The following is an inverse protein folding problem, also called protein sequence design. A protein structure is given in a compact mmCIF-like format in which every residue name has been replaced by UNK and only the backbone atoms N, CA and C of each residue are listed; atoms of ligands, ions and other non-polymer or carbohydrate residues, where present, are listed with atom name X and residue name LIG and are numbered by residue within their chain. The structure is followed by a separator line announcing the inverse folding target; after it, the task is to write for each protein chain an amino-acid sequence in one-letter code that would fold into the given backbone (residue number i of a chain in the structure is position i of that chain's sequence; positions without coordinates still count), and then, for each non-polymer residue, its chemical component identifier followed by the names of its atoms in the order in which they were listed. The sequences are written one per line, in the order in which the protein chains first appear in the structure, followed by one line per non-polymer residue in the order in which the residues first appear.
data_IF_381433975051
#
_entry.id   IF_381433975051
#
_cell.length_a   1.000
_cell.length_b   1.000
_cell.length_c   1.000
_cell.angle_alpha   90.00
_cell.angle_beta   90.00
_cell.angle_gamma   90.00
#
_symmetry.space_group_name_H-M   'P 1'
#
loop_
_entity.id
_entity.type
_entity.pdbx_description
1 polymer ?
#
# COMPACT_ATOMS: atom_id res chain seq x y z
N UNK A 1 22.72 -0.53 0.85
CA UNK A 1 22.54 0.80 0.39
C UNK A 1 20.75 1.37 1.37
N UNK A 2 20.68 1.11 2.88
CA UNK A 2 19.24 1.77 2.95
C UNK A 2 18.36 2.62 1.78
N UNK A 3 16.80 2.22 2.31
CA UNK A 3 15.82 2.87 1.42
C UNK A 3 15.50 4.67 1.42
N UNK A 4 15.78 4.70 3.18
CA UNK A 4 15.53 6.02 3.23
C UNK A 4 16.98 7.00 2.70
N UNK A 5 18.39 6.18 3.21
CA UNK A 5 19.23 6.76 2.61
C UNK A 5 19.26 7.32 0.86
N UNK A 6 18.90 5.99 -0.02
CA UNK A 6 18.47 6.20 -1.02
C UNK A 6 17.65 7.13 -1.76
N UNK A 7 16.84 7.09 -0.85
CA UNK A 7 15.81 8.49 -0.99
C UNK A 7 16.26 9.89 -1.14
N UNK A 8 16.92 9.80 0.29
CA UNK A 8 17.55 11.59 0.78
C UNK A 8 18.75 11.65 -0.69
N UNK A 9 19.42 11.00 -1.00
CA UNK A 9 20.34 11.35 -1.97
C UNK A 9 19.60 11.15 -3.18
N UNK A 10 18.56 10.79 -3.95
CA UNK A 10 18.04 11.11 -5.01
C UNK A 10 17.15 12.88 -4.96
N UNK A 11 16.66 12.83 -3.27
CA UNK A 11 16.05 13.80 -3.17
C UNK A 11 17.07 15.12 -3.46
N UNK A 12 18.22 15.08 -2.23
CA UNK A 12 19.33 16.02 -2.75
C UNK A 12 19.70 16.43 -3.99
N UNK A 13 19.43 15.70 -4.66
CA UNK A 13 20.46 15.73 -6.60
C UNK A 13 19.62 16.35 -7.10
N UNK A 14 18.09 15.68 -6.98
CA UNK A 14 16.98 16.16 -7.40
C UNK A 14 17.04 17.74 -7.05
N UNK A 15 16.91 18.34 -6.26
CA UNK A 15 16.98 19.61 -5.46
C UNK A 15 18.40 20.21 -5.64
N UNK A 16 19.20 19.64 -6.08
CA UNK A 16 20.64 20.24 -6.85
C UNK A 16 20.21 20.60 -8.68
N UNK A 17 19.66 20.44 -9.03
CA UNK A 17 19.06 20.56 -10.17
C UNK A 17 19.53 19.44 -11.13
N UNK A 18 20.06 18.32 -10.44
CA UNK A 18 20.86 16.78 -11.65
C UNK A 18 19.61 16.43 -12.18
N UNK A 19 19.57 15.80 -13.51
CA UNK A 19 19.18 15.02 -13.97
C UNK A 19 18.79 13.84 -13.58
N UNK A 20 18.07 12.86 -13.88
CA UNK A 20 17.67 10.86 -13.49
C UNK A 20 18.75 10.39 -13.90
N UNK A 21 19.67 10.59 -15.17
CA UNK A 21 20.88 10.29 -15.41
C UNK A 21 21.90 10.36 -14.21
N UNK A 22 22.51 11.27 -14.30
CA UNK A 22 23.45 11.88 -13.58
C UNK A 22 23.25 11.16 -12.14
N UNK A 23 21.84 11.34 -11.45
CA UNK A 23 21.72 10.57 -10.28
C UNK A 23 22.08 9.02 -10.50
N UNK A 24 21.15 8.52 -11.41
CA UNK A 24 22.09 6.94 -11.41
C UNK A 24 23.03 6.59 -11.42
N UNK A 25 24.04 7.34 -12.48
CA UNK A 25 25.34 7.15 -13.18
C UNK A 25 26.30 7.55 -11.05
N UNK A 26 26.35 8.89 -10.82
CA UNK A 26 26.55 8.78 -9.41
C UNK A 26 26.29 7.71 -8.25
N UNK A 27 25.38 7.24 -7.97
CA UNK A 27 24.45 6.18 -7.39
C UNK A 27 25.75 4.26 -7.74
N UNK A 28 25.45 4.75 -9.03
CA UNK A 28 25.93 3.68 -9.42
C UNK A 28 27.83 3.71 -9.66
N UNK A 29 28.51 4.71 -9.76
CA UNK A 29 29.62 4.90 -9.14
C UNK A 29 30.70 4.79 -7.80
N UNK A 30 29.03 5.13 -6.72
CA UNK A 30 29.64 5.31 -5.52
C UNK A 30 29.16 3.86 -4.41
N UNK A 31 28.08 3.41 -4.97
CA UNK A 31 27.66 1.98 -4.83
C UNK A 31 27.59 0.83 -5.29
N UNK A 32 27.81 0.80 -6.56
CA UNK A 32 27.96 0.08 -7.78
C UNK A 32 26.57 -0.50 -8.48
N UNK A 33 27.00 -1.40 -9.65
CA UNK A 33 25.41 -1.16 -10.60
C UNK A 33 24.75 -2.19 -9.87
N UNK A 34 24.54 -2.52 -8.71
CA UNK A 34 23.50 -3.93 -8.33
C UNK A 34 22.30 -2.87 -7.19
N UNK A 35 22.60 -1.71 -6.78
CA UNK A 35 21.87 -0.55 -6.05
C UNK A 35 20.94 -0.12 -5.99
N UNK A 36 20.71 0.56 -7.61
CA UNK A 36 18.96 1.17 -7.49
C UNK A 36 19.22 1.29 -9.13
N UNK A 37 18.07 0.93 -9.86
CA UNK A 37 17.81 0.93 -11.68
C UNK A 37 17.47 1.65 -11.79
N UNK A 38 17.82 2.32 -12.77
CA UNK A 38 17.53 4.01 -13.40
C UNK A 38 15.74 4.20 -13.43
N UNK A 39 15.39 3.28 -13.52
CA UNK A 39 13.00 2.93 -13.31
C UNK A 39 12.77 3.61 -12.04
N UNK A 40 14.23 2.85 -11.04
CA UNK A 40 13.62 2.82 -9.81
C UNK A 40 13.67 4.95 -9.38
N UNK A 41 15.41 5.04 -9.58
CA UNK A 41 15.10 6.65 -9.74
C UNK A 41 14.50 7.50 -10.16
N UNK A 42 14.05 7.64 -11.90
CA UNK A 42 13.12 8.14 -12.10
C UNK A 42 11.57 7.70 -11.94
N UNK A 43 11.13 6.91 -11.39
CA UNK A 43 9.84 6.93 -10.81
C UNK A 43 10.06 7.65 -9.53
N UNK A 44 10.54 7.75 -8.69
CA UNK A 44 11.01 8.58 -7.49
C UNK A 44 11.08 10.31 -7.89
N UNK A 45 11.57 10.60 -8.90
CA UNK A 45 11.70 11.66 -9.34
C UNK A 45 10.16 12.37 -9.64
N UNK A 46 9.68 11.79 -10.54
CA UNK A 46 8.63 12.03 -10.69
C UNK A 46 6.77 11.90 -9.74
N UNK A 47 7.67 11.59 -8.55
CA UNK A 47 6.76 11.64 -7.62
C UNK A 47 7.28 12.34 -6.30
N UNK A 48 8.56 13.55 -6.78
CA UNK A 48 8.77 14.56 -5.98
C UNK A 48 7.65 15.76 -6.39
N UNK A 49 7.47 16.12 -7.45
CA UNK A 49 6.61 17.10 -7.52
C UNK A 49 5.09 17.02 -6.78
N UNK A 50 4.74 15.39 -7.08
CA UNK A 50 2.85 15.55 -6.39
C UNK A 50 2.63 14.83 -4.99
N UNK A 51 4.39 14.70 -4.71
CA UNK A 51 3.97 13.84 -2.95
C UNK A 51 5.06 15.23 -2.10
N UNK A 52 4.44 15.13 -1.08
CA UNK A 52 4.75 15.83 0.33
C UNK A 52 6.27 15.13 0.87
N UNK A 53 7.13 16.69 1.30
CA UNK A 53 8.30 16.53 2.22
C UNK A 53 8.66 14.79 2.53
N UNK A 54 8.22 14.24 2.86
CA UNK A 54 8.49 12.78 3.41
C UNK A 54 8.69 11.94 2.38
N UNK A 55 10.42 11.07 3.45
CA UNK A 55 11.03 9.95 2.89
C UNK A 55 10.71 8.39 2.66
N UNK A 56 9.45 9.12 3.99
CA UNK A 56 8.51 7.21 3.64
C UNK A 56 8.06 6.51 3.00
N UNK A 57 7.50 5.52 3.16
CA UNK A 57 6.52 5.35 1.79
C UNK A 57 5.04 5.77 2.97
N UNK A 58 4.23 6.32 1.45
CA UNK A 58 2.61 6.21 2.24
C UNK A 58 2.40 4.82 3.12
N UNK A 59 1.41 5.18 4.05
CA UNK A 59 0.89 3.96 4.86
C UNK A 59 0.54 3.42 3.65
N UNK A 60 0.91 1.61 3.45
CA UNK A 60 0.43 0.56 2.64
C UNK A 60 -1.22 0.49 3.05
N UNK A 61 -2.20 0.95 2.06
CA UNK A 61 -3.40 0.05 1.93
C UNK A 61 -3.43 -0.85 1.81
N UNK A 62 -2.87 -1.42 3.21
CA UNK A 62 -3.64 -3.16 3.44
C UNK A 62 -4.74 -3.32 2.43
N UNK A 63 -5.22 -5.21 2.65
CA UNK A 63 -6.66 -5.34 2.43
C UNK A 63 -7.42 -4.21 3.36
N UNK A 64 -8.36 -4.29 3.04
CA UNK A 64 -9.19 -3.30 3.73
C UNK A 64 -9.90 -3.81 5.38
N UNK A 65 -9.34 -3.54 6.25
CA UNK A 65 -9.64 -3.63 7.64
C UNK A 65 -11.01 -3.38 7.96
N UNK A 66 -11.08 -2.18 7.15
CA UNK A 66 -13.01 -2.21 7.37
C UNK A 66 -14.13 -3.36 7.86
N UNK A 67 -13.28 -3.92 6.48
CA UNK A 67 -14.61 -5.09 6.99
C UNK A 67 -14.34 -6.14 7.99
N UNK A 68 -13.45 -5.67 8.90
CA UNK A 68 -12.98 -6.77 9.89
C UNK A 68 -13.30 -6.10 10.96
N UNK A 69 -13.49 -4.98 10.97
CA UNK A 69 -14.15 -4.11 12.82
C UNK A 69 -14.95 -4.73 13.05
N UNK A 70 -15.43 -4.70 14.14
CA UNK A 70 -16.25 -5.50 15.65
C UNK A 70 -16.93 -5.40 15.50
N UNK A 71 -17.68 -4.11 14.77
CA UNK A 71 -18.95 -3.99 14.18
C UNK A 71 -20.13 -4.88 13.31
N UNK A 72 -19.01 -4.88 12.15
CA UNK A 72 -19.02 -5.82 10.82
C UNK A 72 -19.22 -7.41 11.24
N UNK A 73 -18.57 -7.62 11.67
CA UNK A 73 -18.51 -8.84 12.30
C UNK A 73 -19.65 -8.96 13.43
N UNK A 74 -20.12 -8.76 14.24
CA UNK A 74 -21.13 -8.23 14.72
C UNK A 74 -22.16 -8.20 14.15
N UNK A 75 -22.50 -7.40 13.05
CA UNK A 75 -23.77 -7.14 12.41
C UNK A 75 -23.64 -8.35 11.31
N UNK A 76 -23.19 -9.10 10.75
CA UNK A 76 -22.65 -10.02 9.52
C UNK A 76 -23.09 -11.56 10.85
N UNK A 77 -22.70 -11.58 12.35
CA UNK A 77 -23.32 -12.69 12.86
C UNK A 77 -25.31 -12.59 13.60
N UNK A 78 -25.58 -11.18 13.49
CA UNK A 78 -27.10 -10.96 13.76
C UNK A 78 -27.66 -11.21 12.62
N UNK A 79 -27.47 -11.01 11.41
CA UNK A 79 -27.93 -11.56 10.47
C UNK A 79 -28.27 -12.54 10.14
N UNK A 80 -26.81 -13.54 10.44
CA UNK A 80 -27.04 -15.11 9.93
C UNK A 80 -27.58 -15.88 11.39
N UNK A 81 -27.67 -15.21 12.45
CA UNK A 81 -28.95 -15.30 13.87
C UNK A 81 -30.13 -15.40 12.94
N UNK A 82 -30.65 -14.56 12.41
CA UNK A 82 -31.62 -14.02 12.10
C UNK A 82 -32.54 -14.80 11.20
N UNK A 83 -31.57 -14.66 10.07
CA UNK A 83 -32.11 -15.98 9.11
C UNK A 83 -30.41 -16.61 8.45
N UNK A 84 -30.60 -17.88 8.47
CA UNK A 84 -28.99 -18.71 8.67
C UNK A 84 -28.95 -19.13 6.86
N UNK A 85 -30.27 -18.86 5.80
CA UNK A 85 -29.91 -19.25 4.63
C UNK A 85 -29.86 -17.58 3.96
N UNK A 86 -29.54 -16.48 4.83
CA UNK A 86 -29.13 -15.35 4.09
C UNK A 86 -27.92 -15.23 2.95
N UNK A 87 -28.34 -14.51 1.93
CA UNK A 87 -27.03 -14.53 0.97
C UNK A 87 -26.14 -13.37 0.95
N UNK A 88 -24.68 -13.82 0.91
CA UNK A 88 -23.97 -12.98 1.10
C UNK A 88 -23.85 -11.86 0.02
N UNK A 89 -24.35 -11.47 -0.76
CA UNK A 89 -24.76 -10.37 -2.04
C UNK A 89 -25.20 -9.62 -0.59
N UNK A 90 -26.56 -9.90 -0.21
CA UNK A 90 -27.15 -9.10 0.78
C UNK A 90 -26.76 -8.45 1.85
N UNK A 91 -26.00 -9.45 2.59
CA UNK A 91 -25.46 -9.44 3.97
C UNK A 91 -24.05 -7.83 3.47
N UNK A 92 -23.22 -8.17 2.20
CA UNK A 92 -22.59 -7.53 1.76
C UNK A 92 -23.23 -5.84 1.70
N UNK A 93 -24.24 -5.80 0.89
CA UNK A 93 -24.79 -4.48 0.41
C UNK A 93 -25.44 -4.00 1.55
N UNK A 94 -25.94 -4.80 3.05
CA UNK A 94 -26.83 -4.50 3.85
C UNK A 94 -25.60 -3.41 4.68
N UNK A 95 -23.80 -4.14 4.87
CA UNK A 95 -23.22 -3.90 5.42
C UNK A 95 -21.96 -2.85 4.85
N UNK A 96 -22.29 -2.39 3.65
CA UNK A 96 -21.56 -1.34 2.83
C UNK A 96 -20.14 -1.93 2.72
N UNK A 97 -19.91 -3.35 2.73
CA UNK A 97 -18.53 -4.38 2.67
C UNK A 97 -18.98 -5.30 1.11
N UNK A 98 -17.23 -5.16 0.98
CA UNK A 98 -16.90 -5.77 -0.37
C UNK A 98 -17.27 -7.49 -0.12
N UNK A 99 -18.21 -8.45 -0.96
CA UNK A 99 -17.78 -9.19 -1.08
C UNK A 99 -16.50 -10.55 -0.41
N UNK A 100 -15.88 -10.27 -1.35
CA UNK A 100 -14.19 -10.81 -0.63
C UNK A 100 -14.07 -10.41 0.46
N UNK A 101 -14.54 -9.88 1.35
CA UNK A 101 -14.39 -9.58 2.80
C UNK A 101 -14.82 -10.21 3.86
N UNK A 102 -16.42 -10.79 3.31
CA UNK A 102 -16.99 -11.46 3.89
C UNK A 102 -16.36 -13.25 3.59
N UNK A 103 -16.28 -13.30 2.53
CA UNK A 103 -15.91 -14.94 2.01
C UNK A 103 -14.39 -15.08 3.24
N UNK A 104 -13.07 -14.26 3.43
CA UNK A 104 -12.71 -14.28 4.41
C UNK A 104 -12.60 -14.64 6.12
N UNK A 105 -14.02 -13.74 6.43
CA UNK A 105 -14.33 -14.03 7.15
C UNK A 105 -14.69 -15.24 7.56
N UNK A 106 -15.52 -15.78 6.59
CA UNK A 106 -16.25 -17.38 6.98
C UNK A 106 -14.91 -18.35 7.02
N UNK A 107 -13.96 -18.06 6.16
CA UNK A 107 -12.50 -19.24 6.08
C UNK A 107 -11.55 -18.71 7.48
N UNK A 108 -12.08 -17.98 8.23
CA UNK A 108 -11.47 -17.96 9.79
C UNK A 108 -11.87 -18.44 10.84
N UNK A 109 -13.77 -18.50 10.36
CA UNK A 109 -14.59 -19.66 11.24
C UNK A 109 -13.87 -21.25 11.94
N UNK A 110 -13.28 -21.49 11.19
CA UNK A 110 -12.49 -22.91 10.76
C UNK A 110 -10.92 -23.18 10.92
N UNK A 111 -10.24 -22.08 11.75
CA UNK A 111 -9.00 -22.41 12.34
C UNK A 111 -9.51 -21.99 13.88
#
# INVERSE_FOLDING_TARGET
MDKLCLRSCIKTRLLLGLTATEIHNELTAVYGPDVVSYNTVSRRIQRYPNERESLEDNPRSGRSLSAIAQQNIDGVKDLMNDDPNIIIDYIATILDTVITSLIVMDTRRYQ
#
